data_IF_643706539287
#
_entry.id   IF_643706539287
#
_cell.length_a   1.000
_cell.length_b   1.000
_cell.length_c   1.000
_cell.angle_alpha   90.00
_cell.angle_beta   90.00
_cell.angle_gamma   90.00
#
_symmetry.space_group_name_H-M   'P 1'
#
loop_
_entity.id
_entity.type
_entity.pdbx_description
1 polymer ?
#
# COMPACT_ATOMS: atom_id res chain seq x y z
N UNK A 1 -4.62 -3.49 -18.29
CA UNK A 1 -4.42 -2.74 -16.91
C UNK A 1 -4.04 -3.52 -16.16
N UNK A 2 -3.22 -3.56 -15.53
CA UNK A 2 -3.26 -4.52 -14.46
C UNK A 2 -3.18 -3.80 -13.23
N UNK A 3 -4.30 -3.96 -12.86
CA UNK A 3 -4.24 -3.33 -11.18
C UNK A 3 -4.05 -4.13 -10.00
N UNK A 4 -3.00 -3.70 -9.20
CA UNK A 4 -2.11 -4.29 -7.85
C UNK A 4 -2.65 -3.71 -7.36
N UNK A 5 -3.23 -4.46 -5.79
CA UNK A 5 -3.59 -4.05 -4.36
C UNK A 5 -2.94 -4.57 -3.63
N UNK A 6 -3.03 -4.11 -2.59
CA UNK A 6 -1.97 -3.84 -1.31
C UNK A 6 -2.42 -3.49 0.18
N UNK A 7 -2.05 -4.20 0.83
CA UNK A 7 -2.75 -4.07 2.61
C UNK A 7 -1.38 -3.00 3.55
N UNK A 8 -1.41 -2.20 3.53
CA UNK A 8 -0.51 -1.54 4.49
C UNK A 8 -0.50 -1.85 5.87
N UNK A 9 0.26 -3.24 6.36
CA UNK A 9 -0.43 -4.10 8.05
C UNK A 9 -0.76 -2.63 8.91
N UNK A 10 0.52 -1.93 9.21
CA UNK A 10 0.71 -0.89 10.78
C UNK A 10 -0.13 -0.05 10.12
N UNK A 11 -0.64 0.80 9.61
CA UNK A 11 -1.50 1.94 8.97
C UNK A 11 -2.97 1.39 8.82
N UNK A 12 -3.21 0.04 8.79
CA UNK A 12 -4.42 -0.74 8.59
C UNK A 12 -5.28 0.26 7.15
N UNK A 13 -3.87 0.59 5.77
CA UNK A 13 -4.91 0.90 4.66
C UNK A 13 -4.41 -0.10 3.36
N UNK A 14 -5.73 0.26 2.48
CA UNK A 14 -5.88 -0.47 1.78
C UNK A 14 -5.18 -0.01 0.60
N UNK A 15 -4.17 -0.26 -0.51
CA UNK A 15 -3.55 0.58 -1.42
C UNK A 15 -3.53 0.00 -2.77
N UNK A 16 -3.73 0.99 -3.88
CA UNK A 16 -3.63 0.15 -5.40
C UNK A 16 -2.74 0.97 -6.47
N UNK A 17 -1.74 0.39 -6.95
CA UNK A 17 -1.01 0.88 -8.48
C UNK A 17 -1.89 0.18 -9.91
N UNK A 18 -1.97 1.58 -10.30
CA UNK A 18 -2.81 1.71 -11.74
C UNK A 18 -1.44 2.08 -12.75
N UNK A 19 -1.11 1.41 -13.44
CA UNK A 19 -0.15 2.26 -14.20
C UNK A 19 0.80 3.33 -13.46
N UNK A 20 1.82 2.28 -12.92
CA UNK A 20 3.18 3.23 -11.87
C UNK A 20 2.29 4.02 -10.82
N UNK A 21 1.35 4.69 -10.62
CA UNK A 21 0.52 5.61 -9.84
C UNK A 21 0.15 4.94 -8.68
N UNK A 22 0.54 4.83 -7.66
CA UNK A 22 0.16 4.43 -6.59
C UNK A 22 -1.17 5.62 -5.70
N UNK A 23 -2.16 4.77 -5.46
CA UNK A 23 -3.35 4.83 -5.01
C UNK A 23 -3.71 4.69 -2.91
N UNK A 24 -4.45 5.62 -2.67
CA UNK A 24 -4.64 4.75 -0.82
C UNK A 24 -6.39 5.04 -0.48
N UNK A 25 -6.72 3.74 -0.24
CA UNK A 25 -8.03 3.63 0.01
C UNK A 25 -8.24 4.57 1.56
N UNK A 26 -9.01 5.70 1.62
CA UNK A 26 -9.38 6.88 2.41
C UNK A 26 -10.77 7.35 2.55
N UNK A 27 -11.77 7.18 3.74
CA UNK A 27 -13.11 7.56 3.79
C UNK A 27 -13.64 7.01 2.84
N UNK A 28 -13.39 6.04 2.20
CA UNK A 28 -14.18 5.31 1.47
C UNK A 28 -14.20 5.58 -0.29
N UNK A 29 -13.35 6.59 -0.07
CA UNK A 29 -12.74 7.08 -1.60
C UNK A 29 -11.34 7.01 -2.25
N UNK A 30 -10.68 6.84 -3.08
CA UNK A 30 -9.35 6.64 -3.78
C UNK A 30 -8.82 7.64 -4.05
N UNK A 31 -7.69 8.50 -3.48
CA UNK A 31 -6.95 9.37 -3.16
C UNK A 31 -5.74 8.56 -3.24
N UNK A 32 -4.90 8.99 -4.15
CA UNK A 32 -3.50 10.00 -4.94
C UNK A 32 -2.91 9.79 -4.09
N UNK A 33 -1.40 8.72 -3.81
CA UNK A 33 -0.15 9.09 -2.75
C UNK A 33 0.44 9.65 -3.12
N UNK A 34 0.44 10.74 -2.52
CA UNK A 34 1.12 12.16 -2.90
C UNK A 34 2.88 11.81 -2.06
N UNK A 35 2.40 10.64 -0.92
CA UNK A 35 3.68 11.18 -0.10
C UNK A 35 4.33 9.57 -0.28
N UNK A 36 4.07 9.00 -1.13
CA UNK A 36 4.67 7.82 -1.97
C UNK A 36 5.08 6.36 -0.97
N UNK A 37 3.76 6.38 0.42
CA UNK A 37 3.52 5.59 1.04
C UNK A 37 3.63 4.18 0.93
N UNK A 38 2.76 3.60 0.17
CA UNK A 38 2.70 2.16 -0.45
C UNK A 38 4.18 2.15 -1.12
N UNK A 39 4.76 3.14 -1.77
CA UNK A 39 5.80 2.53 -2.57
C UNK A 39 7.02 2.28 -1.67
N UNK A 40 7.08 3.53 -0.24
CA UNK A 40 8.29 3.06 0.41
C UNK A 40 8.09 1.83 1.47
N UNK A 41 6.69 1.30 1.35
CA UNK A 41 6.43 -0.05 2.28
C UNK A 41 7.32 -1.17 1.13
N UNK A 42 6.83 -0.97 -0.59
CA UNK A 42 7.49 -1.74 -1.47
C UNK A 42 8.44 -2.38 -1.16
N UNK A 43 9.17 -0.77 -1.38
CA UNK A 43 10.54 -0.98 -1.04
C UNK A 43 11.77 -1.06 0.51
N UNK A 44 10.84 -1.49 0.70
CA UNK A 44 11.05 -1.76 2.54
C UNK A 44 12.25 -0.46 2.15
N UNK A 45 11.76 1.08 2.76
CA UNK A 45 12.15 2.40 2.77
C UNK A 45 11.64 2.73 4.70
N UNK A 46 13.01 2.72 5.05
CA UNK A 46 13.21 3.58 6.42
C UNK A 46 13.53 4.56 6.39
N UNK A 47 12.50 5.63 6.90
CA UNK A 47 12.74 7.12 7.36
C UNK A 47 13.80 7.16 8.50
N UNK A 48 14.02 6.44 9.30
CA UNK A 48 14.96 6.21 10.29
C UNK A 48 16.53 6.66 10.03
N UNK A 49 16.54 4.91 9.39
CA UNK A 49 17.76 5.05 8.36
C UNK A 49 18.17 5.12 7.44
N UNK A 50 17.00 6.31 6.79
CA UNK A 50 16.93 6.49 5.51
C UNK A 50 17.62 5.61 4.32
N UNK A 51 17.48 4.33 4.43
CA UNK A 51 17.79 2.92 3.53
C UNK A 51 16.88 2.45 3.04
N UNK A 52 17.18 1.76 1.78
CA UNK A 52 16.12 0.42 1.52
C UNK A 52 16.09 -0.94 1.82
N UNK A 53 15.14 -1.57 1.31
CA UNK A 53 15.08 -2.86 1.68
C UNK A 53 15.41 -3.37 3.22
N UNK A 54 14.65 -2.64 4.13
CA UNK A 54 14.54 -3.19 5.30
C UNK A 54 13.45 -4.05 5.51
N UNK A 55 13.43 -5.46 5.92
CA UNK A 55 12.75 -6.34 6.03
C UNK A 55 11.72 -6.51 7.03
N UNK A 56 11.69 -5.32 8.04
CA UNK A 56 10.75 -4.53 8.64
C UNK A 56 9.77 -4.12 8.35
N UNK A 57 10.20 -3.36 7.34
CA UNK A 57 9.53 -2.55 6.26
C UNK A 57 8.29 -2.93 5.30
N UNK A 58 8.92 -4.33 4.40
CA UNK A 58 9.21 -4.76 3.78
C UNK A 58 7.47 -6.14 4.51
N UNK A 59 7.89 -6.45 5.34
CA UNK A 59 6.83 -7.43 6.07
C UNK A 59 5.27 -6.51 7.17
N UNK A 60 5.22 -5.31 6.55
CA UNK A 60 4.63 -4.53 6.96
C UNK A 60 3.04 -4.59 5.33
N UNK A 61 3.79 -4.95 4.34
CA UNK A 61 2.77 -4.44 3.15
C UNK A 61 2.40 -6.19 2.48
N UNK A 62 1.19 -6.83 2.82
CA UNK A 62 0.58 -7.65 1.91
C UNK A 62 0.50 -7.39 0.54
N UNK A 63 0.48 -8.08 -0.44
CA UNK A 63 -0.25 -8.02 -1.56
C UNK A 63 -1.74 -8.82 -1.83
N UNK A 64 -2.44 -8.15 -2.35
CA UNK A 64 -3.96 -8.67 -2.13
C UNK A 64 -4.69 -9.00 -4.12
N UNK A 65 -4.92 -10.26 -3.48
CA UNK A 65 -6.22 -10.48 -4.98
C UNK A 65 -7.27 -9.48 -4.61
N UNK A 66 -8.08 -9.11 -5.66
CA UNK A 66 -9.05 -8.26 -6.20
C UNK A 66 -10.40 -8.37 -5.23
N UNK A 67 -10.65 -9.63 -4.77
CA UNK A 67 -11.81 -10.09 -3.40
C UNK A 67 -11.29 -9.72 -2.31
N UNK A 68 -9.92 -10.01 -2.31
CA UNK A 68 -9.38 -9.57 -0.75
C UNK A 68 -9.24 -8.21 -0.53
N UNK A 69 -8.83 -7.44 -1.19
CA UNK A 69 -9.20 -5.83 -1.15
C UNK A 69 -10.21 -5.56 -1.55
N UNK A 70 -11.71 -6.07 -2.16
CA UNK A 70 -13.03 -5.51 -1.83
C UNK A 70 -13.74 -5.88 -0.57
N UNK A 71 -13.02 -6.86 -0.01
CA UNK A 71 -13.59 -7.59 1.40
C UNK A 71 -12.70 -6.32 2.00
N UNK A 72 -12.23 -6.07 2.06
CA UNK A 72 -10.85 -5.04 3.35
C UNK A 72 -11.79 -3.63 3.27
N UNK A 73 -11.96 -3.22 2.20
CA UNK A 73 -12.49 -2.16 1.73
C UNK A 73 -13.52 -2.12 2.20
N UNK A 74 -14.43 -3.32 2.30
CA UNK A 74 -15.77 -2.79 3.05
C UNK A 74 -15.89 -2.87 4.79
N UNK A 75 -14.39 -3.62 4.93
CA UNK A 75 -14.36 -3.15 6.72
C UNK A 75 -13.66 -1.96 7.17
N UNK A 76 -12.63 -1.30 6.60
CA UNK A 76 -12.29 0.00 6.77
C UNK A 76 -13.16 1.30 6.02
#
# INVERSE_FOLDING_TARGET
>A
MTDRYFYIVDLKLVGKIIEETSYLYKNKVWIKDKESVLKDRLSGYCFITKTYHNKYMTNKIDELTFDQAQHLMNLV
#
